data_IF_686481525984
#
_entry.id   IF_686481525984
#
_cell.length_a   1.000
_cell.length_b   1.000
_cell.length_c   1.000
_cell.angle_alpha   90.00
_cell.angle_beta   90.00
_cell.angle_gamma   90.00
#
_symmetry.space_group_name_H-M   'P 1'
#
loop_
_entity.id
_entity.type
_entity.pdbx_description
1 polymer ?
#
# COMPACT_ATOMS: atom_id res chain seq x y z
N UNK A 1 -3.23 -4.79 2.33
CA UNK A 1 -3.17 -4.11 1.66
C UNK A 1 -1.74 -3.55 1.31
N UNK A 2 -0.66 -3.73 2.32
CA UNK A 2 0.62 -3.28 1.89
C UNK A 2 1.06 -4.72 1.04
N UNK A 3 0.68 -5.65 0.93
CA UNK A 3 1.20 -6.80 -0.36
C UNK A 3 0.94 -6.26 -1.24
N UNK A 4 -0.56 -5.28 -1.36
CA UNK A 4 -0.45 -4.69 -2.91
C UNK A 4 -0.28 -3.60 -3.62
N UNK A 5 0.36 -3.11 -2.67
CA UNK A 5 1.88 -1.89 -2.98
C UNK A 5 2.61 -2.74 -2.95
N UNK A 6 3.60 -3.45 -2.68
CA UNK A 6 4.55 -3.97 -2.61
C UNK A 6 4.66 -4.41 -4.07
N UNK A 7 3.55 -4.63 -4.78
CA UNK A 7 3.49 -5.37 -6.29
C UNK A 7 3.88 -4.21 -7.15
N UNK A 8 3.39 -3.03 -6.58
CA UNK A 8 3.09 -2.12 -7.54
C UNK A 8 1.74 -1.83 -8.15
N UNK A 9 0.80 -2.39 -7.33
CA UNK A 9 -0.61 -1.74 -8.15
C UNK A 9 -0.51 -0.72 -7.48
N UNK A 10 -1.87 0.00 -8.54
CA UNK A 10 -2.11 0.88 -8.38
C UNK A 10 -3.37 1.44 -7.71
N UNK A 11 -3.96 2.22 -6.96
CA UNK A 11 -4.77 2.34 -6.13
C UNK A 11 -6.15 2.06 -7.34
N UNK A 12 -6.28 2.08 -7.97
CA UNK A 12 -7.37 1.61 -8.87
C UNK A 12 -7.24 -0.44 -9.03
N UNK A 13 -6.29 -0.98 -9.39
CA UNK A 13 -6.27 -1.81 -9.37
C UNK A 13 -6.41 -2.32 -7.82
N UNK A 14 -5.73 -1.75 -6.69
CA UNK A 14 -6.18 -2.32 -5.43
C UNK A 14 -7.32 -2.37 -4.99
N UNK A 15 -8.68 -1.46 -5.64
CA UNK A 15 -9.59 -1.00 -5.53
C UNK A 15 -10.78 -2.10 -5.85
N UNK A 16 -10.30 -2.69 -7.11
CA UNK A 16 -10.72 -3.52 -7.86
C UNK A 16 -10.76 -5.15 -7.01
N UNK A 17 -9.16 -5.56 -6.56
CA UNK A 17 -9.28 -6.62 -5.85
C UNK A 17 -10.03 -6.82 -4.81
N UNK A 18 -9.89 -5.79 -3.86
CA UNK A 18 -10.43 -6.00 -2.61
C UNK A 18 -12.15 -5.37 -3.18
N UNK A 19 -12.61 -4.81 -3.80
CA UNK A 19 -13.52 -4.59 -4.36
C UNK A 19 -14.56 -2.78 -3.24
N UNK A 20 -13.48 -2.22 -3.28
CA UNK A 20 -13.95 -0.98 -2.80
C UNK A 20 -13.73 -0.07 -3.68
N UNK A 21 -14.07 1.37 -2.99
CA UNK A 21 -13.66 2.56 -3.92
C UNK A 21 -12.68 3.07 -3.69
N UNK A 22 -11.84 3.56 -5.20
CA UNK A 22 -11.03 4.04 -4.89
C UNK A 22 -10.25 5.35 -3.98
N UNK A 23 -11.32 5.76 -3.75
CA UNK A 23 -11.19 7.16 -2.90
C UNK A 23 -10.83 6.63 -1.10
N UNK A 24 -11.12 4.64 -0.94
CA UNK A 24 -11.19 4.32 0.30
C UNK A 24 -9.47 3.79 -0.05
N UNK A 25 -9.49 3.42 -1.13
CA UNK A 25 -7.86 3.11 -1.45
C UNK A 25 -6.97 4.33 -0.79
N UNK A 26 -7.30 5.01 -1.39
CA UNK A 26 -6.63 6.30 -1.11
C UNK A 26 -6.61 6.66 0.18
N UNK A 27 -7.45 6.64 1.35
CA UNK A 27 -7.48 6.85 2.68
C UNK A 27 -6.64 6.04 3.62
N UNK A 28 -6.79 4.50 2.65
CA UNK A 28 -6.09 3.60 3.50
C UNK A 28 -4.51 3.83 3.67
N UNK A 29 -4.29 3.57 2.16
CA UNK A 29 -2.55 4.30 1.82
C UNK A 29 -2.14 5.65 2.86
N UNK A 30 -2.90 6.25 3.00
CA UNK A 30 -2.28 7.63 3.85
C UNK A 30 -2.42 7.16 4.86
N UNK A 31 -3.40 6.40 5.89
CA UNK A 31 -2.89 5.94 6.92
C UNK A 31 -1.90 5.18 7.20
N UNK A 32 -1.76 3.90 6.66
CA UNK A 32 -0.55 3.41 6.40
C UNK A 32 0.80 4.13 6.29
N UNK A 33 0.76 4.96 5.45
CA UNK A 33 2.08 5.81 5.68
C UNK A 33 2.35 6.70 6.98
N UNK A 34 1.37 7.18 7.38
CA UNK A 34 1.26 7.92 8.57
C UNK A 34 1.76 7.14 10.08
N UNK A 35 0.87 5.70 9.72
CA UNK A 35 1.76 4.85 11.33
C UNK A 35 2.83 4.21 10.84
N UNK A 36 3.26 3.97 9.47
CA UNK A 36 4.88 3.89 9.47
C UNK A 36 5.91 4.86 9.67
N UNK A 37 5.17 5.76 9.47
CA UNK A 37 6.10 7.58 9.38
C UNK A 37 6.90 7.33 8.04
N UNK A 38 5.70 6.81 6.90
CA UNK A 38 6.61 6.88 5.70
C UNK A 38 6.26 8.29 4.83
N UNK A 39 7.21 8.80 3.80
CA UNK A 39 6.41 9.67 3.09
C UNK A 39 5.62 9.89 1.79
N UNK A 40 6.02 8.57 1.42
CA UNK A 40 5.49 8.10 0.13
C UNK A 40 5.27 6.61 -0.18
N UNK A 41 4.49 6.63 -1.32
CA UNK A 41 3.81 5.16 -2.08
C UNK A 41 5.50 4.64 -1.89
N UNK A 42 6.62 4.75 -2.63
CA UNK A 42 7.64 4.07 -2.92
C UNK A 42 8.13 3.43 -1.40
N UNK A 43 8.24 4.47 -0.55
CA UNK A 43 8.82 3.83 0.71
C UNK A 43 8.38 2.83 1.44
N UNK A 44 6.70 2.92 1.30
CA UNK A 44 5.67 2.15 2.05
C UNK A 44 6.39 0.74 0.42
N UNK A 45 6.25 0.73 -0.52
CA UNK A 45 6.28 -0.35 -1.60
C UNK A 45 7.72 -0.84 -0.89
N UNK A 46 8.53 -0.23 -0.49
CA UNK A 46 10.51 -1.19 -0.70
C UNK A 46 9.72 -1.60 0.92
N UNK A 47 9.54 -1.13 2.09
CA UNK A 47 9.16 -1.61 3.58
C UNK A 47 8.47 -2.97 3.36
N UNK A 48 7.25 -3.00 2.80
CA UNK A 48 7.08 -4.04 2.77
C UNK A 48 7.70 -5.24 1.57
N UNK A 49 8.23 -4.97 1.02
CA UNK A 49 8.87 -5.91 0.12
C UNK A 49 10.26 -6.07 0.85
N UNK A 50 11.08 -5.40 2.06
CA UNK A 50 11.67 -5.74 2.61
C UNK A 50 11.38 -6.70 4.06
N UNK A 51 9.99 -6.45 4.23
CA UNK A 51 9.40 -7.42 5.60
C UNK A 51 9.41 -8.71 4.84
N UNK A 52 8.97 -9.01 3.42
CA UNK A 52 8.78 -10.12 2.89
C UNK A 52 9.96 -10.91 2.93
N UNK A 53 10.91 -10.41 2.02
CA UNK A 53 12.37 -11.12 2.78
C UNK A 53 13.06 -11.83 3.59
N UNK A 54 12.59 -11.25 4.69
CA UNK A 54 13.02 -11.48 6.21
C UNK A 54 12.22 -12.84 6.61
N UNK A 55 10.78 -13.04 6.34
CA UNK A 55 10.25 -14.27 6.15
C UNK A 55 10.55 -15.41 5.84
#
# INVERSE_FOLDING_TARGET
MLREIARGASNKEIARTLDIAETTVKIHVQHILRKLGLSSRVQAAVYASDRQRQE
#
